data_IF_382750176211
#
_entry.id   IF_382750176211
#
_cell.length_a   1.000
_cell.length_b   1.000
_cell.length_c   1.000
_cell.angle_alpha   90.00
_cell.angle_beta   90.00
_cell.angle_gamma   90.00
#
_symmetry.space_group_name_H-M   'P 1'
#
loop_
_entity.id
_entity.type
_entity.pdbx_description
1 polymer ?
#
# COMPACT_ATOMS: atom_id res chain seq x y z
N UNK A 1 14.07 2.69 4.52
CA UNK A 1 13.11 2.70 4.60
C UNK A 1 12.83 3.45 6.21
N UNK A 2 11.85 3.94 6.48
CA UNK A 2 11.35 4.09 7.77
C UNK A 2 11.31 3.17 8.72
N UNK A 3 10.16 2.18 7.82
CA UNK A 3 10.00 1.05 8.90
C UNK A 3 10.33 -0.35 8.08
N UNK A 4 9.45 -1.56 8.66
CA UNK A 4 10.06 -2.79 8.18
C UNK A 4 9.49 -2.87 6.93
N UNK A 5 10.09 -3.95 6.41
CA UNK A 5 9.31 -3.97 4.63
C UNK A 5 7.97 -4.50 4.69
N UNK A 6 7.66 -5.74 5.14
CA UNK A 6 6.24 -5.88 5.12
C UNK A 6 4.64 -5.25 5.64
N UNK A 7 5.43 -3.81 6.71
CA UNK A 7 4.61 -2.83 7.03
C UNK A 7 3.83 -2.15 5.33
N UNK A 8 4.54 -2.54 4.61
CA UNK A 8 4.17 -1.64 3.32
C UNK A 8 3.23 -2.58 2.41
N UNK A 9 3.23 -3.54 2.45
CA UNK A 9 2.62 -4.47 1.48
C UNK A 9 1.06 -4.60 1.54
N UNK A 10 0.41 -4.73 2.39
CA UNK A 10 -0.90 -4.60 2.81
C UNK A 10 -1.39 -3.15 1.86
N UNK A 11 -0.73 -1.82 2.04
CA UNK A 11 -1.10 -1.07 0.93
C UNK A 11 -0.93 -0.71 -0.73
N UNK A 12 -0.10 -1.90 -1.04
CA UNK A 12 -0.02 -2.01 -2.23
C UNK A 12 -1.06 -3.29 -2.63
N UNK A 13 -1.85 -2.24 -3.58
CA UNK A 13 -3.12 -3.40 -3.57
C UNK A 13 -3.27 -4.11 -4.77
N UNK A 14 -3.92 -4.28 -5.79
CA UNK A 14 -4.08 -4.73 -7.24
C UNK A 14 -3.30 -4.20 -8.33
N UNK A 15 -2.87 -4.66 -9.48
CA UNK A 15 -2.17 -4.34 -10.45
C UNK A 15 -2.90 -5.09 -11.75
N UNK A 16 -3.15 -4.17 -12.76
CA UNK A 16 -3.88 -4.95 -13.89
C UNK A 16 -3.26 -5.32 -14.59
N UNK A 17 -3.83 -6.72 -14.56
CA UNK A 17 -2.99 -8.14 -15.60
C UNK A 17 -1.86 -8.70 -14.56
N UNK A 18 -1.72 -8.83 -13.31
CA UNK A 18 -1.03 -9.71 -12.57
C UNK A 18 -1.92 -10.19 -11.36
N UNK A 19 -1.19 -11.32 -11.13
CA UNK A 19 -2.44 -12.19 -9.94
C UNK A 19 -1.00 -11.68 -8.84
N UNK A 20 -1.60 -10.68 -7.48
CA UNK A 20 -0.94 -10.42 -6.41
C UNK A 20 -0.91 -11.62 -5.69
N UNK A 21 0.17 -12.04 -5.22
CA UNK A 21 0.30 -12.95 -4.15
C UNK A 21 1.12 -12.36 -2.95
N UNK A 22 0.74 -12.54 -1.90
CA UNK A 22 1.41 -12.38 -0.76
C UNK A 22 2.50 -13.59 -0.19
N UNK A 23 3.61 -13.77 0.23
CA UNK A 23 4.83 -14.78 0.40
C UNK A 23 5.52 -14.33 1.94
N UNK A 24 5.52 -15.40 2.76
CA UNK A 24 6.07 -15.11 4.03
C UNK A 24 7.06 -13.89 3.82
N UNK A 25 8.12 -13.69 2.69
CA UNK A 25 9.12 -12.89 3.30
C UNK A 25 9.33 -11.92 1.50
N UNK A 26 7.65 -11.22 1.24
CA UNK A 26 7.28 -10.02 -0.09
C UNK A 26 5.98 -10.55 -0.51
N UNK A 27 5.97 -9.95 -1.17
CA UNK A 27 4.99 -9.33 -2.29
C UNK A 27 5.41 -9.76 -3.39
N UNK A 28 4.30 -10.16 -4.67
CA UNK A 28 4.92 -10.59 -5.86
C UNK A 28 3.26 -10.25 -6.62
N UNK A 29 3.56 -9.99 -8.09
CA UNK A 29 2.44 -9.66 -8.73
C UNK A 29 3.10 -10.47 -9.94
N UNK A 30 2.25 -11.44 -10.32
CA UNK A 30 2.67 -12.27 -11.09
C UNK A 30 1.69 -12.05 -12.62
N UNK A 31 2.28 -12.16 -14.01
CA UNK A 31 1.86 -12.66 -14.74
C UNK A 31 2.43 -13.47 -15.62
N UNK A 32 1.95 -14.17 -16.77
CA UNK A 32 2.68 -15.08 -17.90
C UNK A 32 3.88 -14.29 -18.32
N UNK A 33 4.29 -13.00 -18.73
CA UNK A 33 5.44 -12.64 -19.39
C UNK A 33 6.59 -12.07 -18.26
N UNK A 34 5.57 -11.36 -17.07
CA UNK A 34 6.47 -10.32 -16.07
C UNK A 34 6.26 -10.66 -14.77
N UNK A 35 7.36 -10.35 -14.07
CA UNK A 35 6.84 -10.15 -12.27
C UNK A 35 7.14 -8.99 -11.55
N UNK A 36 6.78 -8.42 -10.91
CA UNK A 36 6.87 -7.41 -10.03
C UNK A 36 7.18 -8.17 -8.44
N UNK A 37 8.21 -7.60 -7.68
CA UNK A 37 8.15 -8.33 -6.60
C UNK A 37 8.83 -7.03 -5.71
N UNK A 38 8.47 -7.26 -4.13
CA UNK A 38 8.75 -6.25 -3.15
C UNK A 38 9.33 -7.16 -2.06
N UNK A 39 10.47 -7.04 -1.60
CA UNK A 39 11.42 -7.81 -0.45
C UNK A 39 11.98 -7.23 0.32
N UNK A 40 12.02 -7.30 1.28
CA UNK A 40 13.41 -7.25 2.31
C UNK A 40 15.03 -7.33 1.92
N UNK A 41 15.61 -7.05 1.82
CA UNK A 41 16.70 -7.33 1.09
C UNK A 41 17.81 -7.65 1.99
N UNK A 42 17.89 -7.57 3.10
CA UNK A 42 18.67 -8.29 4.22
C UNK A 42 17.96 -9.59 4.08
N UNK A 43 17.11 -9.69 4.35
CA UNK A 43 16.54 -11.61 3.97
C UNK A 43 17.40 -12.04 3.04
N UNK A 44 17.23 -11.69 1.99
CA UNK A 44 17.90 -12.07 1.04
C UNK A 44 19.14 -12.92 1.29
N UNK A 45 20.49 -11.85 1.44
CA UNK A 45 21.43 -12.09 1.84
C UNK A 45 21.80 -13.10 3.03
N UNK A 46 20.93 -12.67 4.16
CA UNK A 46 20.56 -14.06 5.21
C UNK A 46 20.45 -15.15 4.70
N UNK A 47 19.79 -15.38 3.77
CA UNK A 47 19.54 -17.30 3.22
C UNK A 47 20.42 -17.16 2.35
N UNK A 48 21.22 -16.38 1.34
CA UNK A 48 22.40 -16.35 0.87
C UNK A 48 23.67 -16.87 1.71
N UNK A 49 23.14 -16.49 2.89
CA UNK A 49 25.14 -16.30 3.46
C UNK A 49 25.65 -15.19 3.43
N UNK A 50 25.55 -14.64 2.97
CA UNK A 50 26.50 -12.99 2.19
C UNK A 50 26.32 -12.11 3.32
N UNK A 51 27.26 -11.65 3.45
CA UNK A 51 27.58 -10.23 4.03
C UNK A 51 26.28 -9.19 3.55
N UNK A 52 25.50 -8.33 4.76
CA UNK A 52 24.80 -7.35 4.34
C UNK A 52 26.19 -6.44 4.28
N UNK A 53 26.23 -5.58 3.17
CA UNK A 53 26.87 -4.47 3.33
C UNK A 53 27.03 -3.18 4.05
N UNK A 54 27.92 -2.74 4.60
CA UNK A 54 27.66 -1.99 5.39
C UNK A 54 27.04 -1.10 5.65
N UNK A 55 27.03 -0.20 4.66
CA UNK A 55 25.88 0.65 4.59
C UNK A 55 24.31 0.67 4.65
N UNK A 56 24.12 -0.68 4.50
CA UNK A 56 22.81 -1.47 4.82
C UNK A 56 22.11 -1.57 6.41
N UNK A 57 23.53 -1.62 6.41
CA UNK A 57 23.21 -2.36 8.15
C UNK A 57 22.78 -1.57 9.46
N UNK A 58 21.42 -2.18 9.98
CA UNK A 58 20.57 -2.05 11.27
C UNK A 58 19.54 -0.70 9.73
N UNK A 59 19.27 -1.07 8.86
CA UNK A 59 18.80 -0.60 8.35
C UNK A 59 17.40 -1.12 7.25
N UNK A 60 15.79 -0.66 7.44
CA UNK A 60 15.03 -1.17 6.48
C UNK A 60 15.47 -0.77 5.53
N UNK A 61 15.54 -1.83 4.11
CA UNK A 61 16.18 -2.04 2.73
C UNK A 61 14.65 -2.86 2.40
N UNK A 62 13.75 -2.18 2.04
CA UNK A 62 12.80 -2.77 0.87
C UNK A 62 13.51 -2.44 -0.64
N UNK A 63 13.52 -3.80 -1.10
CA UNK A 63 13.44 -3.76 -2.23
C UNK A 63 12.30 -3.88 -3.61
N UNK A 64 12.45 -3.23 -4.52
CA UNK A 64 11.41 -3.36 -5.68
C UNK A 64 11.91 -3.87 -7.13
N UNK A 65 11.44 -5.15 -7.25
CA UNK A 65 12.05 -5.51 -8.95
C UNK A 65 11.01 -6.12 -9.75
N UNK A 66 11.48 -5.66 -11.06
CA UNK A 66 10.68 -6.04 -12.50
C UNK A 66 11.24 -6.86 -13.28
N UNK A 67 10.97 -7.99 -13.15
CA UNK A 67 11.49 -9.47 -14.03
C UNK A 67 10.75 -9.48 -15.21
N UNK A 68 11.77 -9.85 -15.98
CA UNK A 68 11.33 -10.03 -17.77
C UNK A 68 11.73 -11.53 -18.30
N UNK A 69 10.46 -12.48 -18.09
CA UNK A 69 10.36 -14.12 -18.05
C UNK A 69 10.26 -14.01 -19.47
N UNK A 70 9.76 -14.21 -20.10
CA UNK A 70 9.46 -14.50 -21.56
C UNK A 70 9.30 -13.22 -22.63
N UNK A 71 9.34 -13.70 -24.21
CA UNK A 71 9.17 -12.82 -25.35
C UNK A 71 9.75 -11.19 -24.87
N UNK A 72 10.83 -11.58 -24.61
CA UNK A 72 11.74 -10.02 -24.08
C UNK A 72 11.81 -9.17 -25.60
N UNK A 73 12.21 -9.63 -26.79
CA UNK A 73 12.32 -8.88 -28.18
C UNK A 73 10.77 -8.00 -28.12
N UNK A 74 9.90 -8.72 -28.03
CA UNK A 74 8.04 -8.01 -27.83
C UNK A 74 7.84 -7.08 -27.14
N UNK A 75 8.48 -6.91 -25.92
CA UNK A 75 8.51 -6.42 -24.24
C UNK A 75 9.27 -5.31 -24.77
N UNK A 76 10.12 -4.88 -25.43
CA UNK A 76 10.88 -4.09 -25.49
C UNK A 76 10.67 -3.68 -27.13
N UNK A 77 10.41 -4.22 -28.05
CA UNK A 77 10.07 -4.11 -29.40
C UNK A 77 11.69 -3.75 -29.96
N UNK A 78 12.74 -4.78 -29.83
CA UNK A 78 13.90 -4.76 -31.07
C UNK A 78 13.90 -6.25 -31.56
N UNK A 79 14.63 -6.49 -32.07
CA UNK A 79 15.19 -7.68 -32.95
C UNK A 79 15.72 -8.70 -32.23
N UNK A 80 16.83 -8.23 -31.36
CA UNK A 80 17.65 -8.82 -30.79
C UNK A 80 17.69 -8.33 -29.20
N UNK A 81 17.62 -8.89 -27.92
CA UNK A 81 17.88 -8.48 -26.77
C UNK A 81 19.66 -8.94 -25.89
N UNK A 82 20.74 -8.08 -26.70
CA UNK A 82 22.04 -8.70 -26.20
C UNK A 82 22.30 -7.69 -24.69
N UNK A 83 23.24 -8.20 -24.18
CA UNK A 83 24.10 -7.65 -22.59
C UNK A 83 24.79 -5.98 -23.41
N UNK A 84 24.64 -5.82 -24.26
CA UNK A 84 25.30 -4.44 -24.44
C UNK A 84 24.70 -3.29 -24.71
N UNK A 85 22.97 -3.95 -25.11
CA UNK A 85 22.33 -2.72 -24.71
C UNK A 85 21.86 -2.34 -23.50
N UNK A 86 22.55 -2.77 -22.44
CA UNK A 86 22.72 -2.22 -20.93
C UNK A 86 23.55 -1.31 -20.77
N UNK A 87 24.38 -0.87 -21.83
CA UNK A 87 25.07 -0.22 -21.60
C UNK A 87 24.85 1.29 -22.72
N UNK A 88 23.92 0.68 -23.81
CA UNK A 88 22.64 1.96 -24.30
C UNK A 88 22.03 3.17 -23.48
N UNK A 89 22.20 4.40 -22.78
CA UNK A 89 21.87 5.01 -22.67
C UNK A 89 20.34 5.16 -22.52
N UNK A 90 19.71 4.73 -23.74
CA UNK A 90 18.45 4.86 -24.04
C UNK A 90 17.28 4.18 -23.92
N UNK A 91 18.08 2.77 -23.64
CA UNK A 91 17.79 1.39 -23.29
C UNK A 91 17.25 1.63 -21.82
N UNK A 92 18.64 2.42 -21.08
CA UNK A 92 18.57 1.84 -20.30
C UNK A 92 17.81 2.90 -19.59
N UNK A 93 17.62 4.23 -20.03
CA UNK A 93 16.26 5.18 -19.28
C UNK A 93 15.45 4.40 -19.55
N UNK A 94 14.66 3.66 -20.47
CA UNK A 94 13.33 3.26 -21.05
C UNK A 94 13.07 2.09 -20.07
N UNK A 95 13.83 1.63 -19.97
CA UNK A 95 13.73 0.50 -18.51
C UNK A 95 13.62 0.86 -17.75
N UNK A 96 14.49 1.31 -16.96
CA UNK A 96 14.26 2.58 -15.76
C UNK A 96 12.56 3.41 -15.39
N UNK A 97 12.22 3.58 -16.81
CA UNK A 97 10.91 4.30 -16.75
C UNK A 97 9.86 3.09 -16.83
N UNK A 98 9.35 1.77 -17.32
CA UNK A 98 9.28 0.65 -17.19
C UNK A 98 8.90 0.65 -15.92
N UNK A 99 10.15 0.39 -15.38
CA UNK A 99 10.08 -0.06 -14.03
C UNK A 99 9.42 0.96 -13.12
N UNK A 100 9.43 1.89 -13.16
CA UNK A 100 8.85 2.97 -12.31
C UNK A 100 7.71 3.10 -12.30
N UNK A 101 7.19 2.99 -14.13
CA UNK A 101 5.35 3.24 -14.25
C UNK A 101 4.75 1.61 -13.93
N UNK A 102 5.05 0.60 -14.10
CA UNK A 102 4.84 -0.37 -13.47
C UNK A 102 4.57 -0.20 -11.80
N UNK A 103 5.17 0.08 -10.89
CA UNK A 103 5.14 0.77 -9.77
C UNK A 103 3.92 1.58 -9.40
N UNK A 104 4.15 2.32 -10.56
CA UNK A 104 2.61 3.81 -10.41
C UNK A 104 1.11 3.09 -10.75
N UNK A 105 1.46 1.91 -12.06
CA UNK A 105 -0.08 1.26 -12.08
C UNK A 105 -0.58 0.41 -10.78
N UNK A 106 0.37 0.29 -9.99
CA UNK A 106 -0.38 -0.31 -8.59
C UNK A 106 -1.56 0.01 -7.99
N UNK A 107 -2.60 -0.24 -7.58
CA UNK A 107 -3.32 0.38 -7.11
C UNK A 107 -2.46 0.92 -5.53
N UNK A 108 -2.82 2.13 -5.11
CA UNK A 108 -1.98 2.51 -3.67
C UNK A 108 -3.90 2.17 -2.86
N UNK A 109 -3.61 1.38 -2.17
CA UNK A 109 -4.73 1.51 -1.29
C UNK A 109 -4.58 2.45 0.02
N UNK A 110 -5.34 3.74 -0.52
CA UNK A 110 -5.65 4.63 0.30
C UNK A 110 -7.05 4.31 1.62
N UNK A 111 -6.53 3.49 2.37
CA UNK A 111 -7.65 3.14 3.76
C UNK A 111 -7.85 4.22 4.34
N UNK A 112 -9.13 4.74 4.97
CA UNK A 112 -9.12 5.94 5.67
C UNK A 112 -8.49 5.40 6.80
N UNK A 113 -8.34 4.24 7.69
CA UNK A 113 -7.72 3.92 8.48
C UNK A 113 -6.23 4.42 8.91
N UNK A 114 -5.17 4.75 7.69
CA UNK A 114 -4.10 5.23 7.88
C UNK A 114 -3.91 6.67 8.62
N UNK A 115 -5.29 7.61 8.84
CA UNK A 115 -5.25 8.49 9.72
C UNK A 115 -5.75 8.12 11.02
N UNK A 116 -5.96 6.60 11.19
CA UNK A 116 -6.02 6.82 12.72
C UNK A 116 -4.88 6.67 13.39
N UNK A 117 -5.00 7.10 14.83
CA UNK A 117 -3.78 7.67 15.56
C UNK A 117 -3.30 6.37 16.06
N UNK A 118 -2.45 5.67 16.39
CA UNK A 118 -2.13 4.64 17.49
C UNK A 118 -2.50 4.79 19.04
N UNK A 119 -3.21 4.24 19.37
CA UNK A 119 -3.82 3.80 20.62
C UNK A 119 -3.29 2.48 21.52
N UNK A 120 -3.08 2.24 22.43
CA UNK A 120 -2.78 1.49 23.66
C UNK A 120 -3.84 0.84 23.87
N UNK A 121 -5.28 2.06 23.94
CA UNK A 121 -6.53 1.78 24.58
C UNK A 121 -7.39 0.71 23.58
N UNK A 122 -7.57 -0.42 24.40
CA UNK A 122 -8.77 -1.05 23.57
C UNK A 122 -10.06 -0.48 23.04
N UNK A 123 -10.50 0.43 24.01
CA UNK A 123 -11.93 1.44 23.68
C UNK A 123 -11.30 2.23 22.84
N UNK A 124 -10.64 3.09 22.87
CA UNK A 124 -10.06 3.62 21.72
C UNK A 124 -9.95 3.53 20.43
N UNK A 125 -9.04 2.47 20.64
CA UNK A 125 -9.60 1.69 19.28
C UNK A 125 -10.48 0.65 18.52
N UNK A 126 -11.86 0.79 19.53
CA UNK A 126 -12.83 0.80 18.79
C UNK A 126 -13.33 1.87 18.36
N UNK A 127 -13.58 3.00 19.10
CA UNK A 127 -14.14 3.87 18.93
C UNK A 127 -13.78 4.73 17.36
N UNK A 128 -12.24 4.70 17.16
CA UNK A 128 -11.17 4.44 15.94
C UNK A 128 -12.21 4.09 14.80
N UNK A 129 -12.25 2.53 14.71
CA UNK A 129 -13.00 1.57 13.74
C UNK A 129 -14.45 2.10 13.76
N UNK A 130 -15.04 2.23 14.61
CA UNK A 130 -16.08 3.10 14.57
C UNK A 130 -16.55 4.34 13.52
N UNK A 131 -15.59 5.34 14.15
CA UNK A 131 -15.66 6.49 13.42
C UNK A 131 -15.42 6.43 11.75
N UNK A 132 -14.46 5.38 11.63
CA UNK A 132 -14.01 4.86 10.30
C UNK A 132 -15.34 4.53 9.57
N UNK A 133 -15.82 3.47 9.87
CA UNK A 133 -17.19 2.97 9.70
C UNK A 133 -18.23 4.17 9.40
N UNK A 134 -18.53 4.73 10.16
CA UNK A 134 -19.38 6.18 9.76
C UNK A 134 -19.17 7.02 9.30
N UNK A 135 -17.49 7.53 8.81
CA UNK A 135 -17.01 8.07 7.30
C UNK A 135 -17.23 7.21 6.26
N UNK A 136 -17.06 5.98 6.13
CA UNK A 136 -17.60 5.24 4.92
C UNK A 136 -19.06 5.21 4.47
N UNK A 137 -19.70 4.98 5.44
CA UNK A 137 -20.97 4.65 5.69
C UNK A 137 -22.14 6.19 5.02
N UNK A 138 -21.46 7.10 5.52
CA UNK A 138 -22.11 8.55 5.86
C UNK A 138 -23.23 8.44 6.94
N UNK A 139 -22.70 9.98 7.59
CA UNK A 139 -23.17 10.08 9.00
C UNK A 139 -24.87 10.02 8.89
N UNK A 140 -24.96 10.74 7.76
CA UNK A 140 -26.50 10.95 7.74
C UNK A 140 -27.41 9.40 7.22
N UNK A 141 -26.77 8.16 6.97
CA UNK A 141 -27.12 7.10 6.34
C UNK A 141 -27.74 6.07 8.35
N UNK A 142 -26.35 6.94 8.65
CA UNK A 142 -26.07 5.98 10.06
C UNK A 142 -27.47 6.40 11.04
N UNK A 143 -27.90 8.09 11.41
CA UNK A 143 -28.66 8.55 11.23
C UNK A 143 -29.87 8.44 11.48
N UNK A 144 -30.17 7.93 9.88
CA UNK A 144 -31.65 7.70 9.46
C UNK A 144 -31.85 6.05 10.07
N UNK A 145 -30.71 5.02 10.17
CA UNK A 145 -30.66 4.11 10.62
C UNK A 145 -31.17 3.88 11.74
N UNK A 146 -30.81 4.96 12.56
CA UNK A 146 -31.43 5.00 14.45
C UNK A 146 -32.98 5.45 14.37
N UNK A 147 -33.37 6.47 13.29
CA UNK A 147 -34.22 7.03 13.52
C UNK A 147 -35.46 5.93 12.82
N UNK A 148 -35.49 5.10 11.32
CA UNK A 148 -36.16 3.80 11.49
C UNK A 148 -36.00 3.12 12.59
N UNK A 149 -35.19 2.61 13.49
CA UNK A 149 -35.65 1.41 14.81
C UNK A 149 -36.01 2.49 15.66
N UNK A 150 -36.27 3.75 16.03
CA UNK A 150 -37.26 4.39 16.83
C UNK A 150 -38.43 4.69 16.34
N UNK A 151 -38.45 4.61 15.18
CA UNK A 151 -40.20 4.69 14.71
C UNK A 151 -41.04 2.95 14.74
N UNK A 152 -40.18 2.32 14.32
CA UNK A 152 -40.48 0.80 14.43
C UNK A 152 -40.23 0.62 15.86
N UNK A 153 -40.38 1.01 16.75
CA UNK A 153 -40.25 0.86 18.28
C UNK A 153 -38.99 -0.41 18.92
N UNK A 154 -38.39 -0.51 18.07
CA UNK A 154 -37.52 -1.23 18.64
C UNK A 154 -36.18 -1.50 19.56
N UNK A 155 -36.43 0.31 19.21
CA UNK A 155 -35.78 0.80 20.69
C UNK A 155 -36.47 2.10 21.10
N UNK A 156 -36.05 2.52 22.30
CA UNK A 156 -36.81 3.82 23.24
C UNK A 156 -36.38 4.71 22.67
N UNK A 157 -37.22 5.94 23.14
CA UNK A 157 -36.63 7.64 22.83
C UNK A 157 -35.39 7.57 23.54
N UNK A 158 -34.80 7.21 24.01
CA UNK A 158 -33.72 7.18 24.90
C UNK A 158 -32.97 6.67 24.35
N UNK A 159 -32.44 5.49 24.04
CA UNK A 159 -31.52 4.81 23.52
C UNK A 159 -31.34 5.50 22.17
N UNK A 160 -32.60 5.88 21.21
CA UNK A 160 -32.10 6.93 20.04
C UNK A 160 -31.49 7.84 20.15
N UNK A 161 -32.13 8.64 21.17
CA UNK A 161 -31.50 9.73 21.71
C UNK A 161 -29.76 9.31 22.09
N UNK A 162 -29.05 8.49 22.69
CA UNK A 162 -27.87 8.29 22.86
C UNK A 162 -27.15 7.79 21.78
N UNK A 163 -27.50 6.79 21.07
CA UNK A 163 -27.16 6.65 19.92
C UNK A 163 -27.01 7.64 18.83
N UNK A 164 -27.43 8.59 18.57
CA UNK A 164 -27.48 9.77 17.97
C UNK A 164 -26.62 10.71 18.55
N UNK A 165 -26.68 10.93 19.99
CA UNK A 165 -25.43 11.29 20.50
C UNK A 165 -24.05 11.26 20.11
N UNK A 166 -23.65 9.65 20.43
CA UNK A 166 -22.61 8.96 20.58
C UNK A 166 -22.03 9.03 18.91
N UNK A 167 -22.99 8.67 17.51
CA UNK A 167 -22.92 9.15 16.61
C UNK A 167 -22.32 10.26 16.27
N UNK A 168 -22.48 11.55 16.79
CA UNK A 168 -22.23 12.53 15.99
C UNK A 168 -21.22 13.24 16.73
N UNK A 169 -20.68 12.79 18.03
CA UNK A 169 -19.71 12.50 19.05
C UNK A 169 -18.34 11.92 18.48
N UNK A 170 -18.68 10.97 17.82
CA UNK A 170 -17.78 10.55 16.68
C UNK A 170 -17.40 10.80 15.45
N UNK A 171 -17.89 11.59 14.79
CA UNK A 171 -18.00 12.67 13.47
C UNK A 171 -16.97 13.71 13.84
N UNK A 172 -16.72 14.31 15.43
CA UNK A 172 -15.83 14.95 15.73
C UNK A 172 -14.04 15.18 15.34
N UNK A 173 -14.09 13.72 15.73
CA UNK A 173 -12.78 13.18 15.90
C UNK A 173 -12.09 13.49 14.50
N UNK A 174 -10.88 14.65 14.83
CA UNK A 174 -10.13 14.73 13.40
C UNK A 174 -9.56 13.82 13.03
N UNK A 175 -9.94 12.83 12.14
CA UNK A 175 -8.90 11.79 11.27
C UNK A 175 -7.78 12.94 9.97
N UNK A 176 -6.75 12.58 10.54
CA UNK A 176 -5.51 12.99 9.70
C UNK A 176 -5.40 12.98 8.00
N UNK A 177 -5.96 13.81 7.37
CA UNK A 177 -6.67 13.48 5.62
C UNK A 177 -4.61 13.47 4.86
N UNK A 178 -3.49 13.24 5.77
CA UNK A 178 -2.44 13.47 5.37
C UNK A 178 -2.68 11.85 4.93
N UNK A 179 -2.37 11.32 4.17
CA UNK A 179 -2.60 10.08 3.36
C UNK A 179 -1.66 9.01 3.96
N UNK A 180 -1.46 7.79 3.06
CA UNK A 180 -0.40 7.25 3.47
C UNK A 180 0.95 7.45 3.51
N UNK A 181 1.79 7.87 4.77
CA UNK A 181 3.13 8.16 4.67
C UNK A 181 3.67 6.51 4.40
N UNK A 182 3.27 6.04 4.68
CA UNK A 182 4.46 4.65 4.30
C UNK A 182 4.64 4.48 2.30
N UNK A 183 3.09 4.97 1.67
CA UNK A 183 2.63 5.22 0.53
C UNK A 183 3.40 6.20 -0.07
N UNK A 184 3.54 7.29 0.91
CA UNK A 184 4.49 8.53 0.32
C UNK A 184 5.94 8.64 0.37
N UNK A 185 6.41 7.83 1.39
CA UNK A 185 7.74 7.33 1.41
C UNK A 185 8.22 6.32 0.45
N UNK A 186 6.94 5.81 -0.04
CA UNK A 186 7.35 4.46 -1.10
C UNK A 186 7.82 5.39 -2.43
N UNK A 187 6.56 6.54 -2.92
CA UNK A 187 6.50 7.01 -3.75
C UNK A 187 7.38 8.26 -4.08
N UNK A 188 8.11 8.99 -2.50
CA UNK A 188 9.38 9.69 -2.60
C UNK A 188 10.43 9.04 -3.39
N UNK A 189 10.92 7.95 -2.79
CA UNK A 189 12.21 6.80 -3.45
C UNK A 189 12.06 6.02 -4.49
N UNK A 190 10.96 5.84 -5.30
CA UNK A 190 10.59 5.37 -6.53
C UNK A 190 11.02 6.80 -7.43
N UNK A 191 9.99 7.76 -7.07
CA UNK A 191 10.74 9.07 -7.81
C UNK A 191 11.86 9.60 -7.68
N UNK A 192 12.87 9.25 -6.43
CA UNK A 192 14.59 9.87 -6.54
C UNK A 192 15.11 8.39 -7.03
N UNK A 193 14.74 7.64 -7.31
CA UNK A 193 15.70 6.76 -7.67
C UNK A 193 15.76 6.74 -9.53
N UNK A 194 14.32 6.63 -10.07
CA UNK A 194 13.65 7.53 -11.08
C UNK A 194 14.27 8.64 -11.63
N UNK A 195 14.49 9.53 -11.16
CA UNK A 195 14.60 10.90 -11.41
C UNK A 195 16.58 11.43 -11.29
N UNK A 196 16.84 10.64 -11.21
CA UNK A 196 18.44 10.65 -10.67
C UNK A 196 19.42 9.56 -12.00
N UNK A 197 18.44 9.76 -13.39
CA UNK A 197 19.17 9.15 -14.84
C UNK A 197 18.17 10.16 -15.73
#
# INVERSE_FOLDING_TARGET
>A
MQYAEKTYYPYLGEAQYYNRLEQNNGLYYNNQKRQLLFYGKEYEQKVKKQSVPELYENQNVLRFEMRFKKQLRKQFNRPEIIASLLYDETFYFNLVKMWRNEYLEIQKINSKLIGMKATGSKKEFIENLALFSVLELGQSKVLHKVKEWQEQGLISKKQAYDLRVATKQLSRIKVDGKGNELITELDKKIKEVSYNW
#
